data_IF_542676970187
#
_entry.id   IF_542676970187
#
_cell.length_a   1.000
_cell.length_b   1.000
_cell.length_c   1.000
_cell.angle_alpha   90.00
_cell.angle_beta   90.00
_cell.angle_gamma   90.00
#
_symmetry.space_group_name_H-M   'P 1'
#
loop_
_entity.id
_entity.type
_entity.pdbx_description
1 polymer ?
#
# COMPACT_ATOMS: atom_id res chain seq x y z
N UNK A 1 -14.52 -11.74 29.52
CA UNK A 1 -15.43 -12.26 28.25
C UNK A 1 -16.91 -11.41 28.11
N UNK A 2 -16.51 -11.16 26.87
CA UNK A 2 -17.34 -10.32 25.96
C UNK A 2 -18.63 -11.59 25.95
N UNK A 3 -19.93 -10.85 26.52
CA UNK A 3 -20.99 -11.99 25.95
C UNK A 3 -20.87 -11.80 24.53
N UNK A 4 -20.89 -12.71 23.96
CA UNK A 4 -20.92 -12.93 22.22
C UNK A 4 -22.51 -13.23 21.97
N UNK A 5 -23.05 -11.52 21.39
CA UNK A 5 -24.13 -11.34 21.43
C UNK A 5 -24.74 -12.13 19.77
N UNK A 6 -25.79 -12.02 19.51
CA UNK A 6 -25.79 -12.73 18.43
C UNK A 6 -25.95 -12.15 17.19
N UNK A 7 -25.16 -12.36 16.35
CA UNK A 7 -25.35 -11.99 14.97
C UNK A 7 -26.33 -11.19 14.63
N UNK A 8 -26.24 -10.04 14.23
CA UNK A 8 -27.00 -9.29 13.54
C UNK A 8 -26.31 -8.40 12.34
N UNK A 9 -26.66 -9.16 10.82
CA UNK A 9 -25.45 -8.91 9.72
C UNK A 9 -26.32 -7.89 8.47
N UNK A 10 -25.68 -6.89 8.12
CA UNK A 10 -26.23 -6.00 6.87
C UNK A 10 -25.21 -6.66 5.62
N UNK A 11 -26.12 -6.75 4.53
CA UNK A 11 -25.38 -7.27 3.62
C UNK A 11 -25.69 -6.47 2.08
N UNK A 12 -24.78 -5.76 1.66
CA UNK A 12 -24.75 -4.37 1.09
C UNK A 12 -23.48 -5.00 -0.47
N UNK A 13 -24.83 -5.16 -1.56
CA UNK A 13 -24.10 -5.53 -2.96
C UNK A 13 -23.91 -4.80 -3.75
N UNK A 14 -23.30 -4.49 -4.43
CA UNK A 14 -22.14 -3.15 -5.10
C UNK A 14 -22.48 -3.22 -6.74
N UNK A 15 -23.17 -2.69 -7.62
CA UNK A 15 -22.83 -2.32 -8.87
C UNK A 15 -21.41 -2.19 -9.55
N UNK A 16 -20.98 -1.37 -8.79
CA UNK A 16 -19.58 -0.90 -9.49
C UNK A 16 -20.24 -0.06 -10.48
N UNK A 17 -20.96 0.89 -10.79
CA UNK A 17 -21.15 0.48 -12.39
C UNK A 17 -21.93 -0.50 -12.83
N UNK A 18 -21.61 -0.32 -14.17
CA UNK A 18 -21.42 -2.17 -14.85
C UNK A 18 -20.37 -2.71 -14.69
N UNK A 19 -19.45 -2.75 -13.47
CA UNK A 19 -18.33 -3.34 -13.68
C UNK A 19 -18.50 -4.57 -12.87
N UNK A 20 -19.64 -4.91 -12.00
CA UNK A 20 -20.36 -5.64 -11.20
C UNK A 20 -21.71 -6.11 -11.90
N UNK A 21 -22.66 -5.16 -11.84
CA UNK A 21 -24.04 -5.03 -12.38
C UNK A 21 -23.79 -5.49 -14.10
N UNK A 22 -23.04 -5.50 -15.06
CA UNK A 22 -22.60 -5.38 -16.25
C UNK A 22 -23.21 -7.42 -16.41
N UNK A 23 -22.68 -7.90 -15.48
CA UNK A 23 -22.35 -9.52 -15.72
C UNK A 23 -23.17 -10.25 -14.53
N UNK A 24 -23.19 -9.88 -13.34
CA UNK A 24 -23.78 -10.16 -12.21
C UNK A 24 -25.37 -9.79 -12.26
N UNK A 25 -26.26 -10.08 -12.21
CA UNK A 25 -27.48 -10.21 -11.32
C UNK A 25 -27.45 -9.69 -9.90
N UNK A 26 -26.97 -8.44 -9.54
CA UNK A 26 -27.10 -8.15 -8.18
C UNK A 26 -28.41 -8.14 -7.19
N UNK A 27 -29.54 -8.03 -8.03
CA UNK A 27 -30.88 -8.21 -7.48
C UNK A 27 -30.93 -9.23 -7.17
N UNK A 28 -30.87 -10.07 -7.50
CA UNK A 28 -31.25 -11.96 -7.72
C UNK A 28 -29.81 -12.13 -6.21
N UNK A 29 -28.46 -11.77 -6.69
CA UNK A 29 -27.69 -11.94 -5.29
C UNK A 29 -28.10 -11.47 -4.11
N UNK A 30 -28.91 -10.27 -4.09
CA UNK A 30 -29.56 -10.13 -2.95
C UNK A 30 -30.85 -10.65 -2.25
N UNK A 31 -31.84 -11.03 -3.09
CA UNK A 31 -32.66 -12.02 -3.02
C UNK A 31 -32.33 -13.53 -2.66
N UNK A 32 -31.47 -13.70 -3.08
CA UNK A 32 -31.18 -15.76 -2.83
C UNK A 32 -30.73 -15.24 -1.55
N UNK A 33 -29.99 -13.82 -1.03
CA UNK A 33 -29.22 -13.83 0.90
C UNK A 33 -30.14 -13.25 1.98
N UNK A 34 -31.10 -12.36 1.46
CA UNK A 34 -31.99 -12.08 2.23
C UNK A 34 -32.33 -12.38 3.73
N UNK A 35 -32.91 -13.81 3.24
CA UNK A 35 -33.43 -14.48 4.22
C UNK A 35 -32.65 -15.40 4.92
N UNK A 36 -31.33 -15.24 4.35
CA UNK A 36 -30.70 -16.19 5.66
C UNK A 36 -30.31 -16.17 7.09
N UNK A 37 -30.17 -16.90 7.73
CA UNK A 37 -30.02 -16.80 9.50
C UNK A 37 -29.45 -15.34 9.65
N UNK A 38 -29.35 -14.88 10.71
CA UNK A 38 -28.86 -13.64 11.32
C UNK A 38 -28.56 -12.00 10.26
N UNK A 39 -29.26 -12.66 8.72
CA UNK A 39 -28.96 -11.87 7.93
C UNK A 39 -30.15 -10.59 8.21
N UNK A 40 -30.21 -9.59 8.62
CA UNK A 40 -30.96 -8.70 8.86
C UNK A 40 -31.53 -7.58 8.24
N UNK A 41 -30.93 -7.04 7.21
CA UNK A 41 -31.06 -6.41 6.28
C UNK A 41 -29.91 -6.93 4.91
N UNK A 42 -30.64 -6.97 3.61
CA UNK A 42 -29.89 -6.72 2.38
C UNK A 42 -30.07 -6.15 1.49
N UNK A 43 -29.33 -5.41 0.85
CA UNK A 43 -29.12 -4.15 0.11
C UNK A 43 -28.32 -4.25 -1.22
N UNK A 44 -28.87 -3.48 -2.29
CA UNK A 44 -27.67 -3.45 -3.77
C UNK A 44 -27.69 -1.62 -3.65
N UNK A 45 -26.65 -1.17 -3.90
CA UNK A 45 -26.37 0.25 -4.33
C UNK A 45 -25.26 0.28 -5.19
N UNK A 46 -25.70 1.34 -6.60
CA UNK A 46 -24.72 1.93 -7.57
C UNK A 46 -23.53 1.46 -7.17
N UNK A 47 -22.99 2.58 -6.42
CA UNK A 47 -21.30 2.64 -5.66
C UNK A 47 -21.38 2.77 -4.22
N UNK A 48 -21.05 1.48 -3.53
CA UNK A 48 -21.59 1.63 -1.98
C UNK A 48 -20.23 2.13 -1.60
N UNK A 49 -19.21 2.39 -2.14
CA UNK A 49 -17.85 3.20 -1.71
C UNK A 49 -18.01 4.76 -1.62
N UNK A 50 -19.21 5.63 -2.33
CA UNK A 50 -19.22 6.42 -2.50
C UNK A 50 -20.31 6.78 -1.08
N UNK A 51 -19.97 8.60 -0.67
CA UNK A 51 -20.70 8.88 0.55
C UNK A 51 -21.92 8.49 0.36
N UNK A 52 -23.28 8.34 -0.26
CA UNK A 52 -24.45 8.08 -0.41
C UNK A 52 -24.70 6.40 -0.04
N UNK A 53 -23.40 5.44 -0.59
CA UNK A 53 -23.39 3.97 -0.03
C UNK A 53 -22.71 3.58 1.10
N UNK A 54 -22.12 4.79 1.74
CA UNK A 54 -21.30 4.93 3.15
C UNK A 54 -22.33 5.00 4.49
N UNK A 55 -23.14 6.49 3.67
CA UNK A 55 -24.02 6.69 4.83
C UNK A 55 -25.26 5.63 4.97
N UNK A 56 -26.03 5.02 3.50
CA UNK A 56 -26.79 3.84 3.74
C UNK A 56 -26.50 2.69 4.67
N UNK A 57 -25.27 2.70 4.91
CA UNK A 57 -24.55 1.40 5.32
C UNK A 57 -24.65 1.79 7.07
N UNK A 58 -24.70 3.45 7.50
CA UNK A 58 -23.94 3.65 8.51
C UNK A 58 -25.64 3.84 9.45
N UNK A 59 -26.23 4.65 8.29
CA UNK A 59 -28.22 4.48 8.89
C UNK A 59 -28.79 2.99 9.54
N UNK A 60 -28.19 2.16 8.51
CA UNK A 60 -28.71 1.02 8.80
C UNK A 60 -28.33 0.08 10.16
N UNK A 61 -27.03 0.52 10.13
CA UNK A 61 -26.30 0.42 11.62
C UNK A 61 -27.14 0.65 12.52
N UNK A 62 -27.63 1.77 12.43
CA UNK A 62 -28.11 2.98 13.86
C UNK A 62 -29.59 2.30 13.75
N UNK A 63 -30.48 2.07 12.55
CA UNK A 63 -31.46 1.79 12.47
C UNK A 63 -32.13 0.28 13.02
N UNK A 64 -31.03 -0.95 12.40
CA UNK A 64 -31.52 -2.05 12.63
C UNK A 64 -30.53 -2.56 13.71
N UNK A 65 -29.65 -1.77 14.27
CA UNK A 65 -28.74 -2.13 15.16
C UNK A 65 -27.92 -3.50 14.76
N UNK A 66 -27.52 -3.48 13.98
CA UNK A 66 -26.31 -4.44 13.34
C UNK A 66 -24.74 -4.40 14.04
N UNK A 67 -24.50 -5.29 14.21
CA UNK A 67 -22.97 -5.86 14.69
C UNK A 67 -22.49 -6.40 13.45
N UNK A 68 -22.54 -6.69 12.99
CA UNK A 68 -21.43 -7.16 11.57
C UNK A 68 -22.41 -6.70 10.18
N UNK A 69 -21.20 -6.26 9.27
CA UNK A 69 -21.15 -6.20 8.46
C UNK A 69 -20.56 -7.06 7.21
N UNK A 70 -21.29 -6.90 5.89
CA UNK A 70 -20.60 -7.82 4.23
C UNK A 70 -20.88 -7.04 3.57
N UNK A 71 -19.87 -6.57 2.87
CA UNK A 71 -19.68 -5.91 1.23
C UNK A 71 -19.43 -7.10 0.23
N UNK A 72 -20.11 -6.91 -0.60
CA UNK A 72 -20.15 -7.53 -1.41
C UNK A 72 -19.69 -6.25 -2.89
N UNK A 73 -18.26 -6.47 -3.24
CA UNK A 73 -18.20 -5.40 -4.18
C UNK A 73 -16.33 -5.81 -4.84
N UNK A 74 -15.94 -5.08 -4.64
CA UNK A 74 -14.31 -5.50 -5.45
C UNK A 74 -13.93 -5.69 -3.95
N UNK A 75 -12.28 -5.95 -4.60
CA UNK A 75 -11.14 -6.40 -3.77
C UNK A 75 -10.61 -5.62 -2.81
N UNK A 76 -10.90 -6.59 -1.50
CA UNK A 76 -9.88 -6.27 -0.16
C UNK A 76 -9.10 -5.57 0.16
N UNK A 77 -8.18 -5.55 -0.73
CA UNK A 77 -7.12 -4.88 -1.11
C UNK A 77 -6.83 -3.06 -1.44
N UNK A 78 -8.42 -2.96 -1.46
CA UNK A 78 -8.92 -1.86 -2.44
C UNK A 78 -9.31 -0.92 -1.15
N UNK A 79 -10.70 -1.92 -1.23
CA UNK A 79 -11.53 -0.77 -0.39
C UNK A 79 -11.97 -1.57 1.46
N UNK A 80 -11.58 -2.42 2.16
CA UNK A 80 -11.14 -2.86 3.24
C UNK A 80 -10.94 -2.22 4.36
N UNK A 81 -10.20 -1.16 4.17
CA UNK A 81 -9.67 0.16 4.67
C UNK A 81 -10.81 1.37 5.19
N UNK A 82 -11.27 1.35 3.60
CA UNK A 82 -12.81 2.15 3.72
C UNK A 82 -13.66 2.06 4.76
N UNK A 83 -14.29 0.72 4.37
CA UNK A 83 -15.39 -0.09 4.86
C UNK A 83 -15.05 -0.18 6.44
N UNK A 84 -13.85 -0.43 6.82
CA UNK A 84 -13.50 -0.56 8.26
C UNK A 84 -13.68 0.51 9.17
N UNK A 85 -13.02 1.72 8.50
CA UNK A 85 -13.26 2.97 8.89
C UNK A 85 -14.94 3.42 9.26
N UNK A 86 -15.34 2.93 8.10
CA UNK A 86 -16.73 3.18 7.96
C UNK A 86 -17.94 2.81 9.40
N UNK A 87 -17.63 1.41 9.64
CA UNK A 87 -18.40 0.88 10.50
C UNK A 87 -17.74 1.25 11.80
N UNK A 88 -16.62 1.05 12.21
CA UNK A 88 -16.17 2.26 13.15
C UNK A 88 -16.56 3.55 13.29
N UNK A 89 -16.50 3.96 12.92
CA UNK A 89 -17.49 5.23 13.11
C UNK A 89 -18.84 5.27 13.09
N UNK A 90 -19.76 4.09 13.06
CA UNK A 90 -20.62 3.91 13.63
C UNK A 90 -20.96 3.35 14.52
N UNK A 91 -19.81 2.93 15.23
CA UNK A 91 -19.87 2.28 16.51
C UNK A 91 -19.39 0.81 16.58
N UNK A 92 -19.32 0.17 15.25
CA UNK A 92 -19.20 -1.33 14.85
C UNK A 92 -17.65 -1.53 15.04
N UNK A 93 -17.05 -3.03 15.51
CA UNK A 93 -15.50 -2.73 15.63
C UNK A 93 -15.56 -3.32 14.06
N UNK A 94 -14.22 -2.79 13.68
CA UNK A 94 -13.87 -3.09 12.22
C UNK A 94 -13.35 -4.19 11.99
N UNK A 95 -13.34 -5.20 13.07
CA UNK A 95 -12.66 -6.45 12.66
C UNK A 95 -14.18 -7.34 12.37
N UNK A 96 -15.43 -6.61 12.54
CA UNK A 96 -16.93 -7.11 12.05
C UNK A 96 -17.39 -6.92 11.27
N UNK A 97 -16.48 -7.05 10.13
CA UNK A 97 -16.72 -6.54 8.91
C UNK A 97 -15.97 -7.57 7.62
N UNK A 98 -16.70 -7.85 6.88
CA UNK A 98 -16.44 -8.76 5.93
C UNK A 98 -16.30 -8.55 4.09
N UNK A 99 -15.43 -8.82 3.37
CA UNK A 99 -15.66 -8.18 2.09
C UNK A 99 -15.85 -9.44 0.97
N UNK A 100 -16.85 -9.66 0.15
CA UNK A 100 -17.08 -10.38 -0.47
C UNK A 100 -16.59 -10.07 -2.18
N UNK A 101 -15.59 -10.59 -2.85
CA UNK A 101 -15.02 -10.01 -3.70
C UNK A 101 -15.67 -10.72 -5.24
N UNK A 102 -16.60 -9.82 -5.51
CA UNK A 102 -17.63 -9.65 -6.45
C UNK A 102 -17.00 -9.44 -8.33
N UNK A 103 -15.95 -8.55 -7.92
CA UNK A 103 -15.25 -7.65 -9.46
C UNK A 103 -14.33 -8.82 -9.91
N UNK A 104 -13.44 -8.23 -9.71
CA UNK A 104 -11.77 -8.83 -9.68
C UNK A 104 -12.17 -10.65 -9.93
N UNK A 105 -12.59 -11.31 -8.80
CA UNK A 105 -12.96 -12.36 -8.69
C UNK A 105 -14.16 -13.11 -9.26
N UNK A 106 -14.79 -11.89 -9.91
CA UNK A 106 -16.19 -12.84 -10.51
C UNK A 106 -16.39 -11.96 -11.77
N UNK A 107 -17.25 -10.91 -11.60
CA UNK A 107 -17.68 -10.21 -12.82
C UNK A 107 -16.85 -10.41 -14.01
N UNK A 108 -15.44 -9.30 -13.58
CA UNK A 108 -14.48 -9.06 -14.98
C UNK A 108 -13.73 -10.44 -15.13
N UNK A 109 -14.00 -11.73 -14.58
CA UNK A 109 -13.49 -12.65 -15.32
C UNK A 109 -14.39 -14.02 -15.55
N UNK A 110 -15.94 -13.58 -15.35
CA UNK A 110 -16.91 -14.46 -15.81
C UNK A 110 -18.20 -13.91 -17.19
N UNK A 111 -17.76 -12.67 -17.72
CA UNK A 111 -18.28 -11.69 -18.27
C UNK A 111 -19.30 -12.96 -19.53
N UNK A 112 -18.75 -13.73 -20.32
CA UNK A 112 -19.28 -14.58 -21.28
C UNK A 112 -20.22 -15.63 -20.09
N UNK A 113 -20.36 -15.99 -19.18
CA UNK A 113 -21.42 -16.74 -18.54
C UNK A 113 -21.89 -16.04 -17.43
N UNK A 114 -22.76 -14.71 -17.36
CA UNK A 114 -23.50 -14.17 -16.73
C UNK A 114 -24.56 -15.07 -15.59
N UNK A 115 -24.79 -16.30 -15.98
CA UNK A 115 -26.00 -17.17 -14.99
C UNK A 115 -24.98 -17.59 -13.97
N UNK A 116 -23.78 -18.16 -14.31
CA UNK A 116 -22.85 -18.81 -13.31
C UNK A 116 -21.98 -18.08 -12.95
N UNK A 117 -21.64 -16.56 -13.61
CA UNK A 117 -21.27 -15.43 -12.53
C UNK A 117 -22.55 -15.03 -11.44
N UNK A 118 -23.29 -14.96 -11.82
CA UNK A 118 -24.49 -14.64 -10.56
C UNK A 118 -24.75 -15.80 -9.51
N UNK A 119 -24.16 -17.13 -10.08
CA UNK A 119 -24.45 -18.25 -9.33
C UNK A 119 -23.43 -18.06 -7.92
N UNK A 120 -22.58 -17.74 -9.02
CA UNK A 120 -20.78 -17.78 -8.18
C UNK A 120 -21.06 -16.45 -6.88
N UNK A 121 -21.28 -15.67 -7.59
CA UNK A 121 -21.40 -14.51 -6.49
C UNK A 121 -22.51 -14.84 -5.03
N UNK A 122 -23.54 -15.41 -5.58
CA UNK A 122 -24.37 -15.78 -4.54
C UNK A 122 -23.71 -16.06 -3.23
N UNK A 123 -22.29 -17.60 -3.85
CA UNK A 123 -22.51 -18.66 -3.25
C UNK A 123 -20.55 -17.33 -2.11
N UNK A 124 -20.22 -16.82 -2.89
CA UNK A 124 -19.04 -15.70 -2.67
C UNK A 124 -19.82 -15.07 -1.15
N UNK A 125 -21.29 -14.43 -1.20
CA UNK A 125 -21.68 -13.83 -0.56
C UNK A 125 -22.31 -14.90 0.76
N UNK A 126 -22.60 -15.25 0.40
CA UNK A 126 -22.95 -17.03 1.40
C UNK A 126 -21.95 -17.18 2.27
N UNK A 127 -20.74 -17.47 1.68
CA UNK A 127 -19.39 -17.82 2.39
C UNK A 127 -18.89 -16.41 3.19
N UNK A 128 -18.88 -15.52 2.50
CA UNK A 128 -18.53 -14.08 3.61
C UNK A 128 -19.37 -13.87 4.98
N UNK A 129 -20.84 -14.13 4.51
CA UNK A 129 -21.92 -14.25 5.42
C UNK A 129 -21.94 -15.40 6.46
N UNK A 130 -21.24 -16.70 6.65
CA UNK A 130 -21.03 -17.62 6.91
C UNK A 130 -19.66 -17.05 8.06
N UNK A 131 -18.63 -16.46 7.46
CA UNK A 131 -17.34 -15.87 7.79
C UNK A 131 -18.04 -15.15 9.34
N UNK A 132 -18.71 -14.06 8.88
CA UNK A 132 -19.32 -12.95 9.57
C UNK A 132 -19.76 -13.07 11.05
N UNK A 133 -20.76 -14.33 10.57
CA UNK A 133 -20.91 -14.70 11.90
C UNK A 133 -20.22 -15.69 12.83
N UNK A 134 -18.66 -15.57 12.71
CA UNK A 134 -17.99 -15.78 13.12
C UNK A 134 -16.56 -15.13 13.83
N UNK A 135 -16.86 -13.71 13.06
CA UNK A 135 -15.75 -12.92 13.22
C UNK A 135 -15.94 -12.28 15.24
N UNK A 136 -15.06 -12.28 15.95
CA UNK A 136 -14.92 -11.62 16.71
C UNK A 136 -14.03 -9.97 16.63
N UNK A 137 -14.53 -9.23 17.83
CA UNK A 137 -14.36 -7.96 17.84
C UNK A 137 -12.65 -8.33 18.01
N UNK A 138 -11.58 -7.54 17.73
CA UNK A 138 -10.09 -7.38 17.51
C UNK A 138 -9.76 -6.04 18.02
N UNK A 139 -8.61 -5.70 18.72
CA UNK A 139 -8.00 -4.57 18.90
C UNK A 139 -7.14 -4.43 18.05
N UNK A 140 -6.41 -3.31 17.89
CA UNK A 140 -5.27 -2.65 17.13
C UNK A 140 -4.01 -2.32 17.85
N UNK A 141 -3.60 -3.56 17.79
CA UNK A 141 -2.00 -2.99 18.76
C UNK A 141 -1.56 -2.01 17.91
N UNK A 142 -1.00 -1.28 18.47
CA UNK A 142 -0.21 0.68 18.83
C UNK A 142 1.07 -0.24 18.95
N UNK A 143 1.89 0.22 18.40
CA UNK A 143 3.81 0.23 17.91
C UNK A 143 3.95 1.75 18.40
N UNK A 144 5.64 1.74 18.59
CA UNK A 144 6.38 2.61 18.60
C UNK A 144 7.21 2.62 16.67
N UNK A 145 6.73 4.00 16.23
CA UNK A 145 8.20 4.48 15.11
C UNK A 145 8.97 4.84 15.40
N UNK A 146 9.69 4.01 15.04
CA UNK A 146 11.21 4.40 14.64
C UNK A 146 11.54 5.77 13.90
N UNK A 147 12.07 7.19 14.06
CA UNK A 147 11.58 8.50 13.69
C UNK A 147 13.14 8.41 12.54
N UNK A 148 13.09 7.42 12.15
CA UNK A 148 14.17 7.04 11.01
C UNK A 148 13.86 7.05 9.42
N UNK A 149 14.30 6.68 8.46
CA UNK A 149 14.00 6.43 7.37
C UNK A 149 15.41 5.92 6.75
N UNK A 150 14.77 4.63 5.63
CA UNK A 150 16.14 4.09 4.85
C UNK A 150 15.77 4.54 3.46
N UNK A 151 16.55 5.23 2.52
CA UNK A 151 16.55 5.31 1.33
C UNK A 151 17.01 4.07 0.19
N UNK A 152 16.88 3.42 -0.45
CA UNK A 152 17.37 2.21 -1.48
C UNK A 152 17.65 2.96 -2.61
N UNK A 153 18.73 3.63 -2.80
CA UNK A 153 19.15 4.16 -4.64
C UNK A 153 19.73 5.82 -4.02
N UNK A 154 20.83 6.04 -4.59
CA UNK A 154 20.81 7.44 -4.56
C UNK A 154 21.10 7.92 -6.02
N UNK A 155 19.67 7.98 -6.25
CA UNK A 155 19.59 8.14 -7.99
C UNK A 155 18.67 9.65 -7.50
N UNK A 156 18.33 10.47 -8.38
CA UNK A 156 17.36 11.60 -8.05
C UNK A 156 16.35 11.77 -7.34
N UNK A 157 15.55 10.64 -7.40
CA UNK A 157 14.50 10.47 -6.48
C UNK A 157 14.97 9.88 -5.14
N UNK A 158 15.68 9.12 -4.87
CA UNK A 158 16.05 8.71 -3.60
C UNK A 158 16.59 9.77 -2.61
N UNK A 159 17.59 10.69 -3.73
CA UNK A 159 18.19 12.16 -3.05
C UNK A 159 17.03 13.12 -2.32
N UNK A 160 16.08 13.43 -3.52
CA UNK A 160 15.08 14.09 -3.16
C UNK A 160 14.78 13.62 -2.02
N UNK A 161 13.98 12.47 -1.89
CA UNK A 161 13.61 11.94 -0.61
C UNK A 161 14.05 11.79 0.43
N UNK A 162 15.36 11.97 0.38
CA UNK A 162 16.45 11.84 1.48
C UNK A 162 16.58 13.42 2.17
N UNK A 163 16.60 14.34 1.40
CA UNK A 163 16.50 16.00 1.58
C UNK A 163 15.27 16.29 2.41
N UNK A 164 13.46 16.16 1.61
CA UNK A 164 12.76 16.18 1.86
C UNK A 164 12.38 15.77 3.41
N UNK A 165 12.31 14.80 3.93
CA UNK A 165 12.93 13.81 5.04
C UNK A 165 13.56 14.58 6.29
N UNK A 166 14.74 14.78 5.45
CA UNK A 166 15.99 15.91 6.68
C UNK A 166 15.29 17.11 6.58
N UNK A 167 14.96 17.82 5.89
CA UNK A 167 14.40 19.13 6.38
C UNK A 167 13.16 19.57 7.32
N UNK A 168 12.41 17.90 7.43
CA UNK A 168 11.17 17.75 8.34
C UNK A 168 12.25 17.34 9.67
N UNK A 169 13.16 17.08 10.08
CA UNK A 169 13.93 16.85 10.61
C UNK A 169 14.09 15.24 11.26
N UNK A 170 13.80 13.83 10.29
CA UNK A 170 14.07 12.90 10.13
C UNK A 170 15.65 12.80 9.81
N UNK A 171 16.50 11.36 10.65
CA UNK A 171 17.13 10.82 10.36
C UNK A 171 16.72 9.76 8.75
N UNK A 172 18.00 9.97 8.30
CA UNK A 172 17.73 9.15 6.85
C UNK A 172 19.53 8.56 6.83
N UNK A 173 19.06 7.58 5.99
CA UNK A 173 20.33 6.60 5.73
C UNK A 173 19.85 6.35 4.47
N UNK A 174 20.97 6.96 3.34
CA UNK A 174 20.54 6.79 2.18
C UNK A 174 22.15 6.16 1.38
N UNK A 175 20.95 4.45 0.99
CA UNK A 175 22.08 3.04 0.74
C UNK A 175 22.09 3.14 -1.18
N UNK A 176 23.34 3.37 -1.41
CA UNK A 176 23.36 3.10 -2.56
C UNK A 176 25.03 2.40 -3.28
N UNK A 177 24.34 1.43 -3.96
CA UNK A 177 25.08 0.37 -4.71
C UNK A 177 25.98 0.67 -5.16
N UNK A 178 26.49 1.63 -6.05
CA UNK A 178 28.05 2.11 -6.96
C UNK A 178 28.07 3.38 -5.54
N UNK A 179 29.96 3.23 -6.21
CA UNK A 179 30.82 4.41 -5.49
C UNK A 179 30.46 5.71 -5.28
N UNK A 180 29.06 6.21 -6.25
CA UNK A 180 29.08 7.90 -6.29
C UNK A 180 27.32 7.76 -6.29
N UNK A 181 26.41 9.13 -5.77
CA UNK A 181 25.10 8.89 -6.29
C UNK A 181 25.00 10.24 -7.81
N UNK A 182 23.37 10.48 -7.94
CA UNK A 182 22.99 10.89 -8.84
C UNK A 182 22.32 10.29 -9.79
N UNK A 183 22.53 8.47 -10.03
CA UNK A 183 22.25 7.93 -10.48
C UNK A 183 22.31 7.49 -12.19
N UNK A 184 21.24 7.68 -12.99
CA UNK A 184 21.63 7.79 -14.29
C UNK A 184 20.80 9.31 -14.93
N UNK A 185 20.63 10.17 -14.04
CA UNK A 185 20.39 11.80 -14.33
C UNK A 185 21.59 12.46 -14.41
N UNK A 186 22.62 11.64 -14.03
CA UNK A 186 23.98 12.38 -14.16
C UNK A 186 24.62 11.96 -15.68
N UNK A 187 24.41 10.61 -15.90
CA UNK A 187 25.13 9.95 -16.79
C UNK A 187 24.42 10.72 -18.72
N UNK A 188 23.21 11.80 -18.24
CA UNK A 188 22.47 12.45 -19.45
C UNK A 188 23.36 13.81 -19.59
N UNK A 189 23.05 14.31 -20.78
CA UNK A 189 23.41 15.46 -20.89
C UNK A 189 22.50 16.63 -20.36
N UNK A 190 21.22 16.22 -21.17
CA UNK A 190 20.18 17.30 -21.47
C UNK A 190 18.53 17.11 -20.66
N UNK A 191 17.89 17.46 -20.05
CA UNK A 191 16.67 17.19 -19.72
C UNK A 191 16.05 17.48 -20.85
N UNK A 192 14.86 16.57 -21.18
CA UNK A 192 14.12 16.55 -22.38
C UNK A 192 12.99 18.29 -21.77
N UNK A 193 12.67 18.96 -23.12
CA UNK A 193 11.31 19.62 -22.80
C UNK A 193 12.46 21.15 -22.75
N UNK A 194 13.01 20.88 -21.53
CA UNK A 194 13.67 22.34 -21.01
C UNK A 194 15.54 22.44 -21.51
N UNK A 195 15.54 21.54 -21.74
CA UNK A 195 17.00 21.60 -22.53
C UNK A 195 17.86 21.87 -21.49
N UNK A 196 17.61 21.97 -20.21
CA UNK A 196 18.99 21.70 -18.78
C UNK A 196 19.45 20.81 -19.21
N UNK A 197 21.38 21.52 -18.59
CA UNK A 197 22.22 20.64 -18.52
C UNK A 197 21.24 20.05 -17.09
N UNK A 198 21.53 18.27 -17.35
CA UNK A 198 20.93 17.76 -16.42
C UNK A 198 22.18 18.04 -14.71
N UNK A 199 23.43 17.82 -15.05
CA UNK A 199 23.84 17.99 -13.96
C UNK A 199 24.03 19.42 -13.58
N UNK A 200 23.89 20.41 -13.42
CA UNK A 200 23.29 21.76 -13.31
C UNK A 200 22.31 21.44 -12.24
N UNK A 201 21.23 20.61 -12.65
CA UNK A 201 19.77 20.63 -11.61
C UNK A 201 20.24 19.36 -10.32
N UNK A 202 21.12 18.73 -10.92
CA UNK A 202 21.00 17.18 -10.04
C UNK A 202 22.15 17.76 -8.85
N UNK A 203 23.42 18.50 -9.59
CA UNK A 203 23.95 18.65 -8.56
C UNK A 203 24.72 19.54 -7.31
N UNK A 204 23.41 20.73 -7.25
CA UNK A 204 23.25 21.13 -6.01
C UNK A 204 22.27 20.36 -4.77
N UNK A 205 21.09 19.09 -5.33
CA UNK A 205 20.93 18.05 -3.92
C UNK A 205 22.10 17.30 -3.87
N UNK A 206 23.01 17.11 -4.64
CA UNK A 206 23.63 16.07 -4.15
C UNK A 206 24.86 16.53 -3.34
N UNK A 207 25.05 17.52 -3.48
CA UNK A 207 26.02 18.38 -2.24
C UNK A 207 25.02 18.81 -1.07
N UNK A 208 24.47 18.97 -1.23
CA UNK A 208 23.25 19.22 0.21
C UNK A 208 23.08 17.93 0.81
N UNK A 209 22.61 16.63 0.12
CA UNK A 209 22.80 15.16 0.75
C UNK A 209 24.01 15.17 1.48
N UNK A 210 25.03 15.04 0.86
CA UNK A 210 26.56 15.33 1.54
C UNK A 210 26.59 16.36 2.83
N UNK A 211 26.08 16.80 2.66
CA UNK A 211 26.54 18.30 4.13
C UNK A 211 25.51 18.13 4.72
N UNK A 212 24.20 17.25 4.69
CA UNK A 212 23.31 17.44 5.47
C UNK A 212 23.33 16.50 6.68
N UNK A 213 23.70 16.86 8.04
CA UNK A 213 24.29 16.31 9.11
C UNK A 213 22.77 14.92 9.59
N UNK A 214 21.71 15.06 9.16
CA UNK A 214 20.54 14.53 9.14
C UNK A 214 20.39 12.98 8.35
N UNK A 215 21.34 13.57 6.97
CA UNK A 215 21.55 12.06 6.21
C UNK A 215 22.64 11.24 6.64
N UNK A 216 22.53 10.31 6.47
CA UNK A 216 23.87 8.95 6.52
C UNK A 216 24.06 8.83 4.90
N UNK A 217 24.95 9.06 4.25
CA UNK A 217 24.91 8.59 2.89
C UNK A 217 26.34 6.92 3.23
N UNK A 218 25.55 6.47 2.67
CA UNK A 218 26.24 4.68 2.59
C UNK A 218 26.53 4.28 0.94
N UNK A 219 27.33 4.69 0.55
CA UNK A 219 27.78 4.51 -0.88
C UNK A 219 28.59 3.48 -1.00
N UNK A 220 28.58 2.86 -2.13
CA UNK A 220 29.37 1.09 -2.57
C UNK A 220 28.74 0.10 -1.97
N UNK A 221 27.38 0.00 -1.44
CA UNK A 221 26.57 -0.28 -0.38
C UNK A 221 25.54 -0.52 -0.20
N UNK A 222 25.02 -2.30 -0.19
CA UNK A 222 23.70 -2.74 -0.76
C UNK A 222 23.03 -3.50 0.75
N UNK A 223 21.63 -3.25 0.51
CA UNK A 223 20.75 -3.77 1.60
C UNK A 223 21.03 -5.34 1.15
N UNK A 224 21.43 -6.11 2.33
CA UNK A 224 21.00 -7.91 2.17
C UNK A 224 20.16 -8.69 3.05
N UNK A 225 19.69 -7.47 4.02
CA UNK A 225 18.53 -8.42 5.00
C UNK A 225 17.92 -7.57 5.21
N UNK A 226 16.70 -7.81 5.25
CA UNK A 226 15.47 -6.96 5.84
C UNK A 226 14.56 -7.60 6.82
N UNK A 227 14.16 -7.40 8.16
CA UNK A 227 13.28 -8.22 8.76
C UNK A 227 12.53 -6.87 9.61
N UNK A 228 11.43 -7.68 10.55
CA UNK A 228 10.29 -6.51 11.20
C UNK A 228 9.79 -6.63 10.50
N UNK A 229 8.55 -5.29 10.96
CA UNK A 229 7.61 -5.01 10.44
C UNK A 229 6.90 -3.17 10.43
N UNK A 230 6.36 -2.79 10.02
CA UNK A 230 6.36 -0.97 9.15
C UNK A 230 6.77 -0.14 11.37
N UNK A 231 7.35 0.19 10.56
CA UNK A 231 7.79 1.50 11.87
C UNK A 231 8.98 0.70 12.91
N UNK A 232 9.30 -0.40 12.70
CA UNK A 232 10.43 -1.34 13.33
C UNK A 232 11.07 -2.44 12.63
N UNK A 233 11.64 -2.07 11.80
CA UNK A 233 12.70 -2.89 10.77
C UNK A 233 14.23 -2.86 11.11
N UNK A 234 14.94 -3.98 11.38
CA UNK A 234 15.57 -4.30 11.41
C UNK A 234 16.57 -4.57 10.06
N UNK A 235 17.71 -3.53 9.43
CA UNK A 235 18.12 -3.79 8.06
C UNK A 235 19.97 -3.76 7.93
N UNK A 236 20.26 -4.94 7.23
CA UNK A 236 21.43 -5.27 7.43
C UNK A 236 21.52 -4.69 6.08
N UNK A 237 23.03 -3.93 6.17
CA UNK A 237 23.64 -3.18 4.78
C UNK A 237 25.35 -3.82 4.87
N UNK A 238 25.39 -4.29 3.88
CA UNK A 238 27.00 -4.54 3.17
C UNK A 238 27.60 -3.73 2.67
N UNK A 239 28.53 -2.94 2.88
CA UNK A 239 29.70 -1.50 2.66
C UNK A 239 30.83 -3.25 2.27
N UNK A 240 30.58 -2.85 0.27
CA UNK A 240 31.75 -3.43 -0.06
C UNK A 240 33.09 -1.86 -0.42
N UNK A 241 33.98 -3.14 0.28
CA UNK A 241 35.57 -2.50 -0.19
C UNK A 241 35.93 -1.55 -0.79
N UNK A 242 36.31 -0.50 -0.60
CA UNK A 242 36.56 0.29 -1.46
C UNK A 242 38.26 0.36 -1.60
N UNK A 243 38.39 -0.59 -0.80
CA UNK A 243 40.39 -0.80 -0.49
C UNK A 243 41.00 0.89 -0.66
N UNK A 244 40.72 1.22 -0.44
CA UNK A 244 41.17 3.03 0.05
C UNK A 244 40.65 3.31 1.22
N UNK A 245 41.26 3.95 2.14
CA UNK A 245 41.19 4.12 3.13
C UNK A 245 40.75 5.37 3.91
N UNK A 246 40.12 6.26 4.65
CA UNK A 246 39.77 8.02 4.98
C UNK A 246 40.66 8.56 4.89
N UNK A 247 42.48 8.55 4.44
CA UNK A 247 43.14 9.25 4.05
C UNK A 247 43.13 9.96 2.65
N UNK A 248 42.09 9.16 1.62
CA UNK A 248 42.00 9.67 0.22
C UNK A 248 41.70 11.02 0.08
N UNK A 249 42.45 11.69 -0.79
CA UNK A 249 41.86 13.46 -1.02
C UNK A 249 41.41 13.30 -2.53
N UNK A 250 41.06 12.35 -3.01
CA UNK A 250 40.09 11.91 -4.41
C UNK A 250 40.87 12.72 -5.50
N UNK A 251 42.63 12.90 -5.20
CA UNK A 251 43.35 13.55 -5.91
C UNK A 251 43.51 13.32 -7.72
N UNK A 252 43.13 11.65 -7.92
CA UNK A 252 43.14 11.13 -9.15
C UNK A 252 44.57 10.68 -9.35
N UNK A 253 45.93 11.06 -8.99
CA UNK A 253 47.31 10.94 -9.17
C UNK A 253 47.02 8.60 -8.98
N UNK A 254 46.45 8.21 -7.96
CA UNK A 254 46.18 6.81 -8.29
C UNK A 254 46.02 5.89 -9.69
N UNK A 255 45.04 6.92 -10.59
CA UNK A 255 44.61 6.61 -11.20
C UNK A 255 45.25 6.36 -12.68
N UNK A 256 46.50 7.88 -12.65
CA UNK A 256 47.49 7.79 -13.67
C UNK A 256 48.35 7.07 -13.92
N UNK A 257 49.05 6.26 -12.49
CA UNK A 257 50.01 5.19 -12.96
C UNK A 257 49.16 3.76 -13.16
N UNK A 258 47.85 3.65 -13.11
CA UNK A 258 47.43 2.27 -12.82
C UNK A 258 48.00 1.65 -14.31
N UNK A 259 47.77 0.47 -13.97
CA UNK A 259 48.36 -0.27 -15.75
C UNK A 259 47.51 -1.63 -15.76
N UNK A 260 46.16 -1.05 -15.73
CA UNK A 260 45.15 -2.02 -15.80
C UNK A 260 44.02 -1.06 -15.95
N UNK A 261 43.33 -1.47 -17.53
CA UNK A 261 42.12 -0.93 -18.09
C UNK A 261 41.17 -2.08 -17.47
N UNK A 262 39.82 -0.91 -17.39
CA UNK A 262 38.56 -1.62 -17.40
C UNK A 262 37.49 -0.70 -17.91
N UNK A 263 36.63 -1.38 -18.16
CA UNK A 263 35.57 -0.79 -18.94
C UNK A 263 34.73 0.34 -17.69
N UNK A 264 34.59 1.50 -18.31
CA UNK A 264 33.46 2.31 -17.25
C UNK A 264 32.42 1.63 -17.58
N UNK A 265 31.52 1.88 -15.62
CA UNK A 265 30.45 1.26 -15.64
C UNK A 265 29.51 2.44 -16.17
N UNK A 266 30.34 3.84 -16.27
CA UNK A 266 29.49 5.30 -16.02
C UNK A 266 28.95 5.31 -17.24
#
# INVERSE_FOLDING_TARGET
>A
MVKEEEPRIGVYVCHCGLNIAGVVDVAKVVDAVKDLPNVVIARHYVYMCSDPGQNLIKEDIEKYKLNRVVVASCSPQMHEPTYRRLVESAGVNKYLFEMANLREQCSWVHAPWPERATEKAIDLVKMAIAKARRLRPLETRKVKVERAALIVGGGVSGVKAALDLAERGFKVYLVERRPYLGGRATQINKVAITHQDALEIVSPMLEEVMKNPNITVLTNSEVEEFSGYIGNVEITVRKKPRFVNEKCTACGKCVEVCPVEVPDEF
#
